data_IF_272863972451
#
_entry.id   IF_272863972451
#
_cell.length_a   1.000
_cell.length_b   1.000
_cell.length_c   1.000
_cell.angle_alpha   90.00
_cell.angle_beta   90.00
_cell.angle_gamma   90.00
#
_symmetry.space_group_name_H-M   'P 1'
#
loop_
_entity.id
_entity.type
_entity.pdbx_description
1 polymer ?
#
# COMPACT_ATOMS: atom_id res chain seq x y z
N UNK A 1 -30.30 21.07 -0.24
CA UNK A 1 -28.88 20.48 0.66
C UNK A 1 -30.16 19.20 0.20
N UNK A 2 -28.59 18.25 -0.61
CA UNK A 2 -27.57 18.11 -1.09
C UNK A 2 -27.14 17.04 -1.97
N UNK A 3 -27.97 17.24 -3.38
CA UNK A 3 -27.27 17.05 -4.88
C UNK A 3 -25.71 16.19 -4.49
N UNK A 4 -24.87 17.38 -4.36
CA UNK A 4 -23.46 16.96 -4.15
C UNK A 4 -22.61 15.90 -3.88
N UNK A 5 -23.31 15.58 -2.52
CA UNK A 5 -22.63 14.12 -1.42
C UNK A 5 -23.06 13.51 -2.40
N UNK A 6 -23.64 12.75 -3.44
CA UNK A 6 -23.40 11.58 -3.80
C UNK A 6 -22.41 11.33 -4.71
N UNK A 7 -21.57 12.14 -5.42
CA UNK A 7 -20.39 11.94 -6.07
C UNK A 7 -19.46 12.02 -5.45
N UNK A 8 -19.03 12.21 -3.77
CA UNK A 8 -18.16 12.06 -2.91
C UNK A 8 -17.20 10.55 -2.56
N UNK A 9 -18.55 9.87 -2.67
CA UNK A 9 -18.04 8.50 -2.43
C UNK A 9 -17.09 7.38 -3.19
N UNK A 10 -17.49 7.99 -4.70
CA UNK A 10 -16.42 7.23 -5.83
C UNK A 10 -15.54 7.67 -5.64
N UNK A 11 -15.23 9.22 -5.38
CA UNK A 11 -13.97 9.85 -5.45
C UNK A 11 -13.37 9.50 -3.92
N UNK A 12 -13.35 9.10 -3.46
CA UNK A 12 -12.92 8.89 -2.42
C UNK A 12 -12.33 7.23 -2.19
N UNK A 13 -13.68 6.24 -2.93
CA UNK A 13 -12.83 4.77 -2.89
C UNK A 13 -12.06 4.95 -3.97
N UNK A 14 -12.28 5.38 -5.32
CA UNK A 14 -10.96 5.68 -6.01
C UNK A 14 -9.85 5.75 -5.70
N UNK A 15 -9.57 7.07 -5.02
CA UNK A 15 -8.36 7.22 -4.24
C UNK A 15 -7.88 6.46 -3.18
N UNK A 16 -8.33 6.01 -2.48
CA UNK A 16 -7.81 4.94 -1.74
C UNK A 16 -7.52 3.59 -2.16
N UNK A 17 -8.05 3.21 -3.09
CA UNK A 17 -7.50 2.31 -4.41
C UNK A 17 -6.54 2.61 -5.00
N UNK A 18 -6.75 3.86 -5.46
CA UNK A 18 -5.19 4.75 -6.56
C UNK A 18 -3.99 4.82 -5.34
N UNK A 19 -4.04 4.92 -4.08
CA UNK A 19 -3.34 5.43 -3.00
C UNK A 19 -2.69 3.49 -2.62
N UNK A 20 -3.17 2.58 -2.68
CA UNK A 20 -2.72 1.41 -2.34
C UNK A 20 -2.07 0.67 -3.63
N UNK A 21 -2.62 0.32 -4.61
CA UNK A 21 -2.21 0.10 -5.47
C UNK A 21 -1.39 1.48 -7.12
N UNK A 22 0.64 1.18 -6.36
CA UNK A 22 1.22 1.67 -7.48
C UNK A 22 2.31 0.96 -8.32
N UNK A 23 2.76 1.79 -9.09
CA UNK A 23 3.83 1.00 -10.32
C UNK A 23 4.47 -0.42 -10.08
N UNK A 24 4.75 -0.35 -8.96
CA UNK A 24 6.06 -1.02 -8.22
C UNK A 24 5.44 -2.22 -7.76
N UNK A 25 3.34 -2.27 -7.33
CA UNK A 25 2.88 -3.32 -7.53
C UNK A 25 2.50 -4.17 -8.78
N UNK A 26 2.29 -3.26 -9.84
CA UNK A 26 2.27 -3.77 -10.85
C UNK A 26 3.11 -4.72 -11.45
N UNK A 27 4.85 -3.87 -11.10
CA UNK A 27 5.86 -4.92 -11.87
C UNK A 27 6.05 -5.55 -10.82
N UNK A 28 5.68 -5.98 -9.69
CA UNK A 28 5.84 -7.55 -8.71
C UNK A 28 4.75 -8.27 -9.48
N UNK A 29 3.43 -8.13 -9.26
CA UNK A 29 2.43 -8.75 -10.00
C UNK A 29 2.50 -9.51 -11.32
N UNK A 30 3.12 -8.08 -12.36
CA UNK A 30 3.72 -8.87 -13.67
C UNK A 30 4.73 -9.76 -13.65
N UNK A 31 5.68 -9.68 -12.78
CA UNK A 31 6.77 -10.63 -12.88
C UNK A 31 6.07 -11.80 -11.59
N UNK A 32 5.39 -12.02 -10.64
CA UNK A 32 4.80 -13.26 -10.16
C UNK A 32 3.92 -13.88 -10.88
N UNK A 33 3.37 -12.96 -11.96
CA UNK A 33 2.33 -13.51 -12.82
C UNK A 33 2.79 -14.72 -13.83
N UNK A 34 4.35 -13.84 -14.12
CA UNK A 34 5.01 -14.61 -15.29
C UNK A 34 5.75 -16.19 -14.95
N UNK A 35 6.16 -15.68 -13.19
CA UNK A 35 6.58 -17.07 -12.53
C UNK A 35 5.66 -18.50 -12.38
N UNK A 36 4.48 -17.25 -12.02
CA UNK A 36 3.61 -18.55 -10.85
C UNK A 36 2.20 -18.47 -12.31
N UNK A 37 1.35 -17.82 -13.40
CA UNK A 37 0.29 -17.85 -13.87
C UNK A 37 -0.52 -17.33 -13.22
N UNK A 38 -2.09 -18.03 -13.39
CA UNK A 38 -3.26 -16.96 -13.24
C UNK A 38 -3.61 -17.43 -11.63
N UNK A 39 -2.72 -18.09 -11.03
CA UNK A 39 -2.65 -18.28 -9.45
C UNK A 39 -2.61 -17.10 -8.89
N UNK A 40 -1.39 -16.15 -9.30
CA UNK A 40 -1.77 -15.00 -9.07
C UNK A 40 -2.72 -13.92 -8.83
N UNK A 41 -3.71 -14.35 -9.73
CA UNK A 41 -4.76 -13.42 -9.97
C UNK A 41 -5.91 -13.87 -8.78
N UNK A 42 -6.04 -14.90 -8.63
CA UNK A 42 -6.93 -15.61 -7.91
C UNK A 42 -6.72 -14.93 -6.17
N UNK A 43 -5.58 -14.78 -5.90
CA UNK A 43 -4.96 -14.27 -4.61
C UNK A 43 -5.66 -12.73 -4.85
N UNK A 44 -5.64 -12.03 -5.69
CA UNK A 44 -6.17 -10.66 -6.02
C UNK A 44 -7.05 -10.60 -5.72
N UNK A 45 -8.13 -11.23 -6.17
CA UNK A 45 -9.80 -11.49 -6.03
C UNK A 45 -9.98 -11.67 -4.58
N UNK A 46 -9.32 -12.63 -3.96
CA UNK A 46 -9.45 -12.56 -2.50
C UNK A 46 -9.00 -11.38 -1.30
N UNK A 47 -7.44 -10.66 -2.30
CA UNK A 47 -7.43 -9.59 -1.09
C UNK A 47 -9.44 -8.64 -1.23
N UNK A 48 -9.57 -8.77 -2.13
CA UNK A 48 -11.13 -7.52 -2.78
C UNK A 48 -11.81 -8.22 -1.24
N UNK A 49 -12.01 -9.30 -0.84
CA UNK A 49 -13.27 -10.21 0.10
C UNK A 49 -12.27 -9.60 1.10
N UNK A 50 -10.92 -9.72 1.62
CA UNK A 50 -10.75 -9.14 3.26
C UNK A 50 -10.28 -7.60 3.17
N UNK A 51 -10.01 -7.04 2.47
CA UNK A 51 -10.71 -5.33 2.05
C UNK A 51 -12.08 -5.16 2.48
N UNK A 52 -13.09 -5.63 1.65
CA UNK A 52 -13.92 -5.83 2.22
C UNK A 52 -14.52 -5.50 3.35
N UNK A 53 -14.41 -6.82 4.09
CA UNK A 53 -14.56 -6.88 5.52
C UNK A 53 -13.42 -6.31 6.40
N UNK A 54 -12.42 -5.66 6.08
CA UNK A 54 -11.70 -4.86 7.39
C UNK A 54 -12.29 -3.18 6.91
N UNK A 55 -12.88 -2.81 6.18
CA UNK A 55 -13.29 -1.54 5.74
C UNK A 55 -14.29 -1.57 6.47
N UNK A 56 -15.24 -2.63 7.15
CA UNK A 56 -16.91 -2.49 7.47
C UNK A 56 -16.30 -2.64 9.22
N UNK A 57 -15.35 -3.24 9.34
CA UNK A 57 -14.96 -3.46 10.61
C UNK A 57 -14.31 -2.20 11.21
N UNK A 58 -13.61 -1.54 10.53
CA UNK A 58 -12.48 -0.35 11.12
C UNK A 58 -12.81 0.92 10.68
N UNK A 59 -14.26 1.22 9.88
CA UNK A 59 -14.69 2.50 9.79
C UNK A 59 -15.41 2.68 10.95
N UNK A 60 -16.20 1.75 11.46
CA UNK A 60 -17.05 2.00 12.98
C UNK A 60 -16.07 2.62 13.92
N UNK A 61 -15.11 1.54 13.98
CA UNK A 61 -14.09 1.47 14.91
C UNK A 61 -13.12 3.19 14.92
N UNK A 62 -13.02 3.56 13.89
CA UNK A 62 -12.40 4.95 13.53
C UNK A 62 -13.11 5.95 13.47
N UNK A 63 -14.64 5.66 13.80
CA UNK A 63 -15.78 7.41 13.86
C UNK A 63 -15.87 6.84 15.66
N UNK A 64 -15.75 5.75 16.05
CA UNK A 64 -16.21 5.55 17.65
C UNK A 64 -14.60 6.32 18.48
N UNK A 65 -13.57 6.34 18.32
CA UNK A 65 -12.29 6.48 18.49
C UNK A 65 -11.98 8.33 18.59
N UNK A 66 -12.26 8.73 17.57
CA UNK A 66 -11.98 10.18 16.89
C UNK A 66 -10.89 11.00 16.13
N UNK A 67 -10.07 8.93 16.29
CA UNK A 67 -8.85 9.49 15.64
C UNK A 67 -8.71 9.83 14.05
N UNK A 68 -8.15 10.27 13.37
CA UNK A 68 -7.58 10.90 12.05
C UNK A 68 -6.54 9.55 12.10
N UNK A 69 -5.76 9.91 12.55
CA UNK A 69 -4.67 8.85 11.86
C UNK A 69 -4.05 7.70 12.64
N UNK A 70 -3.89 6.31 11.67
CA UNK A 70 -3.03 5.27 12.08
C UNK A 70 -2.24 5.49 13.84
N UNK A 71 -1.65 5.96 13.85
CA UNK A 71 -0.23 6.60 15.01
C UNK A 71 -1.11 6.94 16.30
N UNK A 72 -2.27 7.71 16.24
CA UNK A 72 -2.89 8.12 17.32
C UNK A 72 -3.86 6.81 17.51
N UNK A 73 -4.66 6.10 16.84
CA UNK A 73 -5.47 5.02 17.22
C UNK A 73 -4.35 4.51 18.06
N UNK A 74 -3.52 3.90 18.06
CA UNK A 74 -2.89 3.48 19.09
C UNK A 74 -1.87 4.10 20.18
N UNK A 75 -2.01 5.22 20.24
CA UNK A 75 -2.03 6.57 21.01
C UNK A 75 -3.08 6.53 22.13
N UNK A 76 -4.60 5.99 21.78
CA UNK A 76 -5.29 6.05 22.79
C UNK A 76 -5.82 4.45 23.74
N UNK A 77 -4.79 3.69 23.09
CA UNK A 77 -4.83 1.94 22.95
C UNK A 77 -3.74 1.79 24.12
N UNK A 78 -2.37 2.36 23.58
CA UNK A 78 -1.24 2.62 24.61
C UNK A 78 -0.60 3.63 25.43
N UNK A 79 -0.95 5.04 25.50
CA UNK A 79 -0.87 5.59 26.18
C UNK A 79 -0.01 6.53 26.99
N UNK A 80 1.12 6.03 25.68
CA UNK A 80 2.62 6.62 25.08
C UNK A 80 2.65 7.72 23.98
N UNK A 81 2.98 9.31 24.59
CA UNK A 81 3.05 9.96 23.42
C UNK A 81 4.89 9.46 22.70
N UNK A 82 5.64 8.86 23.47
CA UNK A 82 7.31 8.27 22.52
C UNK A 82 7.30 7.27 21.86
N UNK A 83 5.97 6.34 22.14
CA UNK A 83 5.30 5.23 20.89
C UNK A 83 5.34 6.42 19.66
N UNK A 84 4.67 6.56 19.75
CA UNK A 84 4.51 7.98 18.47
C UNK A 84 6.08 8.02 17.61
N UNK A 85 6.78 8.83 18.31
CA UNK A 85 7.99 9.11 17.73
C UNK A 85 8.62 7.42 17.19
N UNK A 86 8.49 6.33 17.58
CA UNK A 86 9.12 5.33 17.48
C UNK A 86 8.56 4.50 16.44
N UNK A 87 7.36 4.36 16.48
CA UNK A 87 6.83 4.04 14.80
C UNK A 87 6.96 4.73 14.34
N UNK A 88 6.51 5.87 14.29
CA UNK A 88 6.66 7.09 13.18
C UNK A 88 8.04 6.90 12.37
N UNK A 89 9.05 6.97 13.35
CA UNK A 89 10.59 6.60 12.95
C UNK A 89 10.82 5.61 12.33
N UNK A 90 10.44 4.66 12.42
CA UNK A 90 10.43 3.12 11.97
C UNK A 90 9.77 2.84 11.04
N UNK A 91 8.05 3.74 10.57
CA UNK A 91 7.56 3.61 9.62
C UNK A 91 8.44 3.74 8.57
N UNK A 92 8.79 5.37 8.83
CA UNK A 92 10.45 6.43 7.47
C UNK A 92 11.31 5.68 7.80
N UNK A 93 12.12 4.82 8.53
CA UNK A 93 12.95 4.00 7.87
C UNK A 93 12.73 2.88 7.18
N UNK A 94 11.61 2.50 7.35
CA UNK A 94 11.57 1.17 6.50
C UNK A 94 11.41 1.65 5.52
N UNK A 95 9.84 2.34 5.06
CA UNK A 95 9.87 3.12 3.67
C UNK A 95 11.14 3.62 2.78
N UNK A 96 12.21 4.35 3.70
CA UNK A 96 13.21 4.70 3.04
C UNK A 96 14.14 3.01 2.85
N UNK A 97 14.30 2.61 3.42
CA UNK A 97 15.35 1.32 3.16
C UNK A 97 14.57 0.52 2.14
N UNK A 98 12.94 0.45 2.32
CA UNK A 98 12.40 -0.22 0.99
C UNK A 98 12.37 0.15 -0.36
N UNK A 99 12.06 1.42 -0.42
CA UNK A 99 12.79 2.62 -1.57
C UNK A 99 14.44 2.56 -1.86
N UNK A 100 15.02 1.87 -0.98
CA UNK A 100 16.80 2.21 -1.20
C UNK A 100 16.71 0.65 -1.90
N UNK A 101 15.90 -0.55 -1.51
CA UNK A 101 16.61 -1.82 -1.99
C UNK A 101 15.78 -2.01 -2.98
N UNK A 102 14.45 -1.68 -3.89
CA UNK A 102 14.29 -1.67 -4.95
C UNK A 102 14.52 -0.45 -5.85
N UNK A 103 15.34 0.32 -5.62
CA UNK A 103 15.78 1.12 -6.16
C UNK A 103 17.19 0.51 -6.94
N UNK A 104 17.92 -0.44 -6.19
CA UNK A 104 18.93 -0.98 -6.02
C UNK A 104 18.65 -2.31 -7.09
N UNK A 105 17.63 -2.79 -6.86
CA UNK A 105 17.43 -3.45 -7.29
C UNK A 105 17.55 -3.35 -9.21
N UNK A 106 16.62 -2.51 -9.25
CA UNK A 106 16.17 -1.87 -10.51
C UNK A 106 17.01 -1.28 -11.32
N UNK A 107 18.53 -0.78 -10.39
CA UNK A 107 19.51 -0.52 -10.97
C UNK A 107 20.46 -1.87 -11.15
N UNK A 108 20.74 -2.56 -10.76
CA UNK A 108 20.97 -4.19 -11.15
C UNK A 108 20.51 -4.40 -11.86
N UNK A 109 19.68 -4.45 -12.61
CA UNK A 109 18.79 -5.29 -13.82
C UNK A 109 18.84 -4.21 -15.28
N UNK A 110 19.09 -2.85 -15.03
CA UNK A 110 19.57 -1.97 -16.09
C UNK A 110 20.92 -2.36 -16.52
N UNK A 111 21.90 -2.24 -15.72
CA UNK A 111 23.30 -2.42 -16.16
C UNK A 111 23.75 -4.08 -16.79
N UNK A 112 23.19 -5.04 -16.56
CA UNK A 112 22.65 -6.44 -16.69
C UNK A 112 22.47 -6.19 -18.34
N UNK A 113 21.46 -5.80 -18.57
CA UNK A 113 20.52 -5.57 -19.82
C UNK A 113 21.88 -4.96 -21.02
N UNK A 114 22.15 -3.81 -20.26
CA UNK A 114 23.18 -2.74 -21.89
C UNK A 114 24.70 -3.27 -21.80
N UNK A 115 24.92 -4.66 -21.57
CA UNK A 115 26.07 -5.20 -22.09
C UNK A 115 25.76 -6.69 -22.98
N UNK A 116 24.39 -6.92 -23.24
CA UNK A 116 24.11 -7.99 -23.93
C UNK A 116 23.66 -7.65 -24.98
N UNK A 117 22.99 -6.33 -25.25
CA UNK A 117 22.73 -5.45 -26.13
C UNK A 117 23.71 -5.53 -27.11
N UNK A 118 24.77 -4.84 -26.90
CA UNK A 118 26.27 -4.75 -27.99
C UNK A 118 26.74 -5.91 -28.82
N UNK A 119 26.46 -7.27 -28.41
CA UNK A 119 26.78 -8.00 -28.69
C UNK A 119 26.12 -8.76 -30.08
N UNK A 120 25.07 -8.38 -30.53
CA UNK A 120 24.54 -8.37 -31.49
C UNK A 120 24.65 -7.30 -32.83
#
# INVERSE_FOLDING_TARGET
MNMEMRHGIEGVGASLFASNIGSGHFIGLAGSGAASGIGIGAFELNAIFVLMILGWLFVPVYMASGVYTMPEYLRERFGGQRIRVYLSCLALLLSIFTKISVRFLSWSGVFGGDSVTWLE
#
